data_IF_795305507660
#
_entry.id   IF_795305507660
#
_cell.length_a   1.000
_cell.length_b   1.000
_cell.length_c   1.000
_cell.angle_alpha   90.00
_cell.angle_beta   90.00
_cell.angle_gamma   90.00
#
_symmetry.space_group_name_H-M   'P 1'
#
loop_
_entity.id
_entity.type
_entity.pdbx_description
1 polymer ?
#
# COMPACT_ATOMS: atom_id res chain seq x y z
N UNK A 1 -14.44 3.33 16.24
CA UNK A 1 -13.27 2.97 17.51
C UNK A 1 -12.35 4.56 17.37
N UNK A 2 -12.25 4.84 18.34
CA UNK A 2 -11.73 6.39 18.29
C UNK A 2 -10.69 6.47 19.09
N UNK A 3 -9.03 7.06 18.00
CA UNK A 3 -8.07 7.35 18.71
C UNK A 3 -7.90 8.50 20.20
N UNK A 4 -7.27 8.42 21.55
CA UNK A 4 -7.38 9.41 22.22
C UNK A 4 -6.55 10.09 22.04
N UNK A 5 -5.45 9.91 20.77
CA UNK A 5 -3.96 10.95 20.87
C UNK A 5 -4.21 12.16 19.39
N UNK A 6 -5.35 12.12 18.78
CA UNK A 6 -5.32 12.51 17.51
C UNK A 6 -7.07 12.49 17.04
N UNK A 7 -7.29 12.92 15.87
CA UNK A 7 -8.91 12.87 15.30
C UNK A 7 -8.68 11.24 14.34
N UNK A 8 -8.39 10.49 14.38
CA UNK A 8 -8.04 9.46 13.88
C UNK A 8 -9.22 8.19 14.33
N UNK A 9 -10.23 7.84 13.50
CA UNK A 9 -11.44 6.89 13.70
C UNK A 9 -11.54 5.80 12.81
N UNK A 10 -11.71 4.73 13.31
CA UNK A 10 -11.69 3.63 12.51
C UNK A 10 -12.46 2.23 13.10
N UNK A 11 -13.52 1.73 12.45
CA UNK A 11 -14.61 0.52 12.67
C UNK A 11 -14.13 -0.61 12.66
N UNK A 12 -12.48 -0.53 12.51
CA UNK A 12 -12.13 -2.13 12.80
C UNK A 12 -10.94 -1.61 14.30
N UNK A 13 -11.02 -2.22 15.11
CA UNK A 13 -10.68 -2.51 16.44
C UNK A 13 -8.69 -2.88 16.25
N UNK A 14 -8.66 -3.63 15.30
CA UNK A 14 -6.93 -3.96 15.24
C UNK A 14 -6.56 -2.58 14.66
N UNK A 15 -6.75 -2.21 13.43
CA UNK A 15 -6.81 -0.71 13.26
C UNK A 15 -6.47 0.48 14.32
N UNK A 16 -7.30 0.40 14.95
CA UNK A 16 -7.00 1.23 15.92
C UNK A 16 -6.06 0.72 16.60
N UNK A 17 -5.90 -0.46 17.17
CA UNK A 17 -4.15 -1.08 18.27
C UNK A 17 -3.06 -0.70 17.02
N UNK A 18 -3.23 -1.07 16.15
CA UNK A 18 -1.81 -0.81 15.18
C UNK A 18 -1.53 0.85 14.92
N UNK A 19 -2.71 1.74 14.80
CA UNK A 19 -2.58 3.44 14.93
C UNK A 19 -2.20 3.94 15.51
N UNK A 20 -2.61 3.16 17.26
CA UNK A 20 -2.11 3.94 18.43
C UNK A 20 -0.37 4.19 18.34
N UNK A 21 0.06 2.67 18.06
CA UNK A 21 1.19 2.16 18.08
C UNK A 21 2.50 3.27 17.31
N UNK A 22 1.82 4.10 16.11
CA UNK A 22 2.38 5.14 15.85
C UNK A 22 2.53 6.75 16.90
N UNK A 23 1.96 6.81 17.40
CA UNK A 23 2.25 7.65 18.84
C UNK A 23 3.42 7.32 20.02
N UNK A 24 3.69 5.85 19.56
CA UNK A 24 5.19 5.48 20.64
C UNK A 24 6.14 5.98 19.54
N UNK A 25 6.91 6.60 20.52
CA UNK A 25 8.01 7.56 20.13
C UNK A 25 9.45 6.51 20.47
N UNK A 26 9.27 5.49 20.77
CA UNK A 26 10.59 4.73 20.70
C UNK A 26 10.15 3.60 19.46
N UNK A 27 11.25 2.93 19.00
CA UNK A 27 11.26 2.19 17.94
C UNK A 27 11.51 0.80 18.22
N UNK A 28 10.81 -0.12 18.32
CA UNK A 28 11.33 -1.22 18.91
C UNK A 28 11.89 -2.01 18.12
N UNK A 29 11.50 -1.93 16.88
CA UNK A 29 12.29 -2.87 15.69
C UNK A 29 13.21 -2.01 14.72
N UNK A 30 14.00 -2.41 14.50
CA UNK A 30 15.41 -2.26 13.64
C UNK A 30 15.38 -3.06 12.92
N UNK A 31 15.74 -2.39 11.67
CA UNK A 31 16.67 -3.06 10.44
C UNK A 31 18.13 -3.30 10.43
N UNK A 32 18.43 -4.62 10.06
CA UNK A 32 19.87 -4.74 10.51
C UNK A 32 20.79 -4.35 8.84
N UNK A 33 19.63 -4.43 8.17
CA UNK A 33 20.63 -4.07 6.51
C UNK A 33 20.44 -2.63 5.79
N UNK A 34 19.77 -1.66 6.92
CA UNK A 34 19.54 -0.49 6.76
C UNK A 34 18.65 0.52 8.10
N UNK A 35 19.04 1.76 7.82
CA UNK A 35 18.57 2.70 8.88
C UNK A 35 16.77 2.73 9.53
N UNK A 36 15.56 1.84 8.71
CA UNK A 36 14.62 1.22 8.39
C UNK A 36 13.93 0.75 10.03
N UNK A 37 13.18 2.37 10.90
CA UNK A 37 13.05 1.51 12.45
C UNK A 37 11.19 1.53 13.01
N UNK A 38 10.75 0.85 13.35
CA UNK A 38 9.07 1.04 13.35
C UNK A 38 9.09 0.30 15.06
N UNK A 39 7.98 0.50 15.21
CA UNK A 39 6.90 0.34 16.71
C UNK A 39 6.13 -1.01 16.34
N UNK A 40 6.14 -0.98 15.03
CA UNK A 40 4.87 -2.23 14.21
C UNK A 40 5.31 -3.37 13.56
N UNK A 41 5.25 -4.54 14.72
CA UNK A 41 5.85 -5.33 14.19
C UNK A 41 5.38 -6.58 12.70
N UNK A 42 3.82 -5.85 12.34
CA UNK A 42 3.21 -5.76 10.95
C UNK A 42 4.27 -5.15 9.88
N UNK A 43 4.52 -4.22 10.44
CA UNK A 43 5.36 -2.79 9.15
C UNK A 43 7.11 -3.27 9.19
N UNK A 44 7.24 -3.81 10.30
CA UNK A 44 8.93 -4.05 10.25
C UNK A 44 8.90 -5.77 9.63
N UNK A 45 8.15 -6.90 9.38
CA UNK A 45 8.21 -8.32 8.85
C UNK A 45 7.64 -7.68 7.40
N UNK A 46 6.90 -6.88 6.88
CA UNK A 46 6.83 -6.10 6.04
C UNK A 46 7.85 -5.60 4.68
N UNK A 47 8.53 -4.77 5.57
CA UNK A 47 10.10 -4.08 5.36
C UNK A 47 11.08 -5.14 5.22
N UNK A 48 11.10 -6.30 5.91
CA UNK A 48 12.14 -6.93 5.94
C UNK A 48 11.91 -7.62 4.46
N UNK A 49 10.82 -8.20 3.40
CA UNK A 49 10.20 -8.30 2.12
C UNK A 49 11.08 -7.60 0.74
N UNK A 50 11.79 -6.65 1.66
CA UNK A 50 12.53 -5.65 0.78
C UNK A 50 13.87 -5.96 0.14
N UNK A 51 14.34 -6.01 1.67
CA UNK A 51 15.62 -7.24 1.26
C UNK A 51 15.84 -8.71 1.16
N UNK A 52 14.87 -9.33 0.94
CA UNK A 52 14.83 -10.58 -0.11
C UNK A 52 14.46 -10.75 -1.30
N UNK A 53 15.07 -12.05 -2.11
CA UNK A 53 14.51 -11.80 -3.28
C UNK A 53 13.60 -12.35 -3.64
N UNK A 54 12.83 -13.13 -3.03
CA UNK A 54 11.71 -13.39 -2.78
C UNK A 54 10.25 -12.95 -3.09
N UNK A 55 10.09 -12.84 -4.24
CA UNK A 55 9.35 -12.04 -4.39
C UNK A 55 7.61 -13.00 -4.95
N UNK A 56 6.98 -13.27 -3.99
CA UNK A 56 5.56 -14.07 -3.70
C UNK A 56 4.59 -13.91 -4.54
N UNK A 57 4.34 -13.47 -5.34
CA UNK A 57 3.33 -12.60 -6.32
C UNK A 57 4.22 -12.58 -8.03
N UNK A 58 4.29 -13.40 -8.78
CA UNK A 58 4.72 -13.56 -10.14
C UNK A 58 3.84 -13.01 -11.39
N UNK A 59 3.78 -12.26 -11.61
CA UNK A 59 3.10 -12.08 -12.82
C UNK A 59 3.01 -13.46 -13.80
N UNK A 60 2.26 -13.96 -14.65
CA UNK A 60 1.78 -15.29 -15.81
C UNK A 60 2.45 -14.71 -17.22
N UNK A 61 1.83 -13.10 -17.18
CA UNK A 61 1.91 -12.57 -18.60
C UNK A 61 3.05 -12.33 -18.89
N UNK A 62 4.12 -11.24 -17.93
CA UNK A 62 5.25 -10.72 -17.65
C UNK A 62 6.29 -10.71 -16.81
N UNK A 63 7.45 -10.81 -16.62
CA UNK A 63 8.76 -10.85 -15.53
C UNK A 63 8.12 -9.84 -14.42
N UNK A 64 6.86 -8.96 -14.45
CA UNK A 64 6.44 -8.40 -13.33
C UNK A 64 6.21 -9.42 -11.76
N UNK A 65 6.76 -8.76 -10.71
CA UNK A 65 7.05 -9.72 -9.80
C UNK A 65 6.99 -8.42 -7.79
N UNK A 66 6.08 -9.40 -7.00
CA UNK A 66 6.11 -8.40 -6.12
C UNK A 66 5.66 -9.01 -4.93
N UNK A 67 6.02 -8.34 -3.59
CA UNK A 67 6.02 -8.86 -2.16
C UNK A 67 4.77 -8.50 -1.93
N UNK A 68 3.85 -7.51 -2.29
CA UNK A 68 2.19 -6.90 -2.05
C UNK A 68 1.45 -7.30 -2.80
N UNK A 69 0.55 -8.18 -1.96
CA UNK A 69 -0.95 -8.60 -3.14
C UNK A 69 -1.48 -7.66 -3.35
N UNK A 70 -1.91 -6.72 -2.64
CA UNK A 70 -2.44 -5.06 -3.40
C UNK A 70 -1.77 -4.60 -5.02
N UNK A 71 -0.21 -4.67 -5.27
CA UNK A 71 0.73 -4.24 -5.98
C UNK A 71 0.62 -5.18 -7.20
N UNK A 72 0.23 -6.61 -7.00
CA UNK A 72 -0.08 -7.67 -7.89
C UNK A 72 -0.99 -7.26 -8.44
N UNK A 73 -2.42 -7.33 -7.14
CA UNK A 73 -3.86 -7.32 -8.37
C UNK A 73 -3.73 -6.10 -9.06
N UNK A 74 -3.59 -4.94 -8.59
CA UNK A 74 -3.47 -3.66 -9.47
C UNK A 74 -2.28 -3.42 -10.46
N UNK A 75 -1.41 -4.52 -10.52
CA UNK A 75 -0.48 -4.86 -11.70
C UNK A 75 -1.18 -5.50 -13.27
N UNK A 76 -2.20 -7.08 -12.24
CA UNK A 76 -2.90 -7.86 -13.21
C UNK A 76 -3.80 -7.32 -13.92
N UNK A 77 -4.22 -5.97 -13.22
CA UNK A 77 -5.43 -5.06 -14.08
C UNK A 77 -4.62 -3.97 -15.51
N UNK A 78 -3.31 -3.97 -15.52
CA UNK A 78 -3.10 -3.67 -17.06
C UNK A 78 -2.99 -4.86 -17.67
N UNK A 79 -3.45 -6.08 -17.50
CA UNK A 79 -3.13 -6.65 -18.54
C UNK A 79 -4.86 -6.89 -19.15
N UNK A 80 -5.94 -6.26 -18.40
CA UNK A 80 -6.82 -6.00 -18.43
C UNK A 80 -7.80 -4.90 -19.48
N UNK A 81 -8.09 -4.94 -20.58
CA UNK A 81 -9.06 -4.08 -21.23
C UNK A 81 -9.81 -3.06 -20.35
N UNK A 82 -10.38 -3.90 -19.19
CA UNK A 82 -11.21 -3.16 -18.69
C UNK A 82 -10.65 -1.60 -18.34
N UNK A 83 -11.79 -0.83 -18.31
CA UNK A 83 -11.07 0.74 -17.09
C UNK A 83 -12.45 1.14 -16.32
N UNK A 84 -11.68 0.78 -14.93
CA UNK A 84 -12.84 0.73 -13.86
C UNK A 84 -12.67 2.15 -13.31
N UNK A 85 -11.95 3.13 -13.82
CA UNK A 85 -12.70 4.43 -13.07
C UNK A 85 -12.06 5.35 -14.70
N UNK A 86 -13.20 5.83 -14.95
CA UNK A 86 -13.48 6.66 -15.88
C UNK A 86 -13.36 8.65 -15.46
N UNK A 87 -13.14 9.12 -16.64
CA UNK A 87 -13.21 10.56 -16.31
C UNK A 87 -14.66 11.13 -17.05
N UNK A 88 -15.09 11.62 -16.06
CA UNK A 88 -16.92 12.57 -16.22
C UNK A 88 -16.51 13.70 -17.41
N UNK A 89 -15.48 14.15 -17.98
CA UNK A 89 -15.30 15.20 -18.45
C UNK A 89 -14.62 14.88 -19.75
N UNK A 90 -13.76 13.79 -20.06
CA UNK A 90 -13.49 13.21 -21.12
C UNK A 90 -13.71 11.53 -21.38
N UNK A 91 -12.58 11.35 -22.83
CA UNK A 91 -12.63 9.54 -22.61
C UNK A 91 -11.51 8.97 -21.77
N UNK A 92 -11.06 9.62 -21.08
CA UNK A 92 -9.69 9.12 -20.52
C UNK A 92 -10.90 8.05 -19.31
N UNK A 93 -9.92 6.70 -18.86
CA UNK A 93 -10.16 6.34 -18.49
C UNK A 93 -8.87 4.76 -18.10
N UNK A 94 -8.67 4.58 -17.04
CA UNK A 94 -7.67 3.77 -16.43
C UNK A 94 -8.00 2.83 -15.26
N UNK A 95 -7.60 2.12 -15.17
CA UNK A 95 -7.63 0.66 -13.39
C UNK A 95 -6.82 1.00 -12.24
N UNK A 96 -6.28 2.25 -12.64
CA UNK A 96 -5.54 2.63 -11.49
C UNK A 96 -5.98 4.18 -10.85
N UNK A 97 -6.83 4.37 -9.82
CA UNK A 97 -7.30 5.54 -8.86
C UNK A 97 -6.61 6.42 -8.64
N UNK A 98 -4.71 6.06 -8.69
CA UNK A 98 -4.26 7.44 -8.32
C UNK A 98 -4.01 8.61 -9.73
N UNK A 99 -3.94 7.05 -11.11
CA UNK A 99 -3.70 7.54 -12.11
C UNK A 99 -5.15 8.56 -12.52
N UNK A 100 -5.93 8.23 -12.55
CA UNK A 100 -7.52 9.10 -12.32
C UNK A 100 -6.94 10.24 -11.85
N UNK A 101 -7.12 10.73 -10.64
CA UNK A 101 -6.73 11.71 -9.72
C UNK A 101 -5.40 12.25 -10.49
N UNK A 102 -4.43 11.85 -10.52
CA UNK A 102 -3.46 12.35 -11.60
C UNK A 102 -3.87 13.47 -12.60
N UNK A 103 -5.00 12.65 -13.65
CA UNK A 103 -5.33 13.05 -14.82
C UNK A 103 -6.15 14.47 -14.44
N UNK A 104 -7.49 14.21 -13.36
CA UNK A 104 -8.10 15.27 -13.01
C UNK A 104 -7.78 16.65 -12.38
N UNK A 105 -6.40 16.29 -11.54
CA UNK A 105 -5.43 17.14 -11.49
C UNK A 105 -4.74 18.12 -12.77
N UNK A 106 -4.74 17.77 -13.63
CA UNK A 106 -4.25 18.08 -14.71
C UNK A 106 -5.30 19.01 -16.05
N UNK A 107 -6.66 18.55 -15.85
CA UNK A 107 -7.89 19.34 -16.41
C UNK A 107 -7.64 21.31 -16.02
#
# INVERSE_FOLDING_TARGET
FKCANCNYETTNEEYLKRHVIKHIESKDFKCTNCDYETNSKYYFKRHLLKHTDSKNFKCANCDYRTNKKYNFNQHVLKHTDSKHFKCALCDYGTNNKQCLKGHLLKH
#
